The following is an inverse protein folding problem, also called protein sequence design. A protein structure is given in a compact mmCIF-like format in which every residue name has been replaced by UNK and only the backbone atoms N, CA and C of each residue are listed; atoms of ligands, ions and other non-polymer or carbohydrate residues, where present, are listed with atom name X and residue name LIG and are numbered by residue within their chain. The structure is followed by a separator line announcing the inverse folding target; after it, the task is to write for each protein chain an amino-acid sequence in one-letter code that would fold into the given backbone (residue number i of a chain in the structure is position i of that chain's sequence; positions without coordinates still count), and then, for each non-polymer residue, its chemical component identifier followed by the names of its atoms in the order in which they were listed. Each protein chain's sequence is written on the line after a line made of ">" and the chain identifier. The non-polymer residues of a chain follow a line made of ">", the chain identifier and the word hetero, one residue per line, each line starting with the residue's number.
data_IF_622515640109
#
_entry.id   IF_622515640109
#
_cell.length_a   1.000
_cell.length_b   1.000
_cell.length_c   1.000
_cell.angle_alpha   90.00
_cell.angle_beta   90.00
_cell.angle_gamma   90.00
#
_symmetry.space_group_name_H-M   'P 1'
#
loop_
_entity.id
_entity.type
_entity.pdbx_description
1 polymer ?
#
# COMPACT_ATOMS: atom_id res chain seq x y z
N UNK A 1 -18.92 10.77 17.44
CA UNK A 1 -18.24 9.54 18.43
C UNK A 1 -16.42 9.95 18.08
N UNK A 2 -15.50 9.75 18.64
CA UNK A 2 -13.67 9.71 18.33
C UNK A 2 -13.73 7.83 18.58
N UNK A 3 -13.94 7.19 17.28
CA UNK A 3 -14.29 5.49 17.17
C UNK A 3 -12.44 5.20 17.70
N UNK A 4 -12.35 4.38 17.92
CA UNK A 4 -10.72 3.79 18.16
C UNK A 4 -10.36 3.08 16.63
N UNK A 5 -11.08 2.55 15.93
CA UNK A 5 -10.32 2.28 14.58
C UNK A 5 -10.08 3.26 13.58
N UNK A 6 -10.62 5.04 13.91
CA UNK A 6 -10.26 5.85 12.75
C UNK A 6 -9.03 6.58 13.23
N UNK A 7 -8.83 6.17 15.02
CA UNK A 7 -7.91 6.48 15.95
C UNK A 7 -6.61 5.63 15.42
N UNK A 8 -6.88 4.75 15.35
CA UNK A 8 -5.70 3.25 14.70
C UNK A 8 -5.20 3.93 13.74
N UNK A 9 -6.04 3.93 12.61
CA UNK A 9 -5.45 4.22 11.08
C UNK A 9 -4.84 5.69 10.62
N UNK A 10 -5.31 6.32 12.22
CA UNK A 10 -4.61 7.87 11.66
C UNK A 10 -3.11 7.52 12.20
N UNK A 11 -2.90 6.44 13.53
CA UNK A 11 -1.47 6.14 13.92
C UNK A 11 -0.53 5.54 12.84
N UNK A 12 -1.06 4.78 11.69
CA UNK A 12 -0.17 4.84 10.81
C UNK A 12 -0.25 6.13 9.79
N UNK A 13 -0.57 6.58 9.93
CA UNK A 13 -0.63 8.14 8.88
C UNK A 13 1.57 7.79 9.00
N UNK A 14 1.83 8.67 9.94
CA UNK A 14 3.53 8.91 9.97
C UNK A 14 4.54 7.67 9.66
N UNK A 15 3.67 6.35 9.89
CA UNK A 15 4.28 5.47 9.47
C UNK A 15 4.50 5.48 7.89
N UNK A 16 3.07 5.71 6.89
CA UNK A 16 3.09 5.47 5.74
C UNK A 16 4.61 6.57 5.01
N UNK A 17 4.01 7.98 5.65
CA UNK A 17 4.74 8.83 5.34
C UNK A 17 5.94 8.56 5.25
N UNK A 18 6.65 8.27 6.24
CA UNK A 18 8.04 7.67 6.62
C UNK A 18 8.61 6.60 5.87
N UNK A 19 7.77 5.79 5.27
CA UNK A 19 8.42 4.63 4.38
C UNK A 19 8.34 4.90 2.99
N UNK A 20 7.43 5.97 2.39
CA UNK A 20 7.45 6.48 1.09
C UNK A 20 8.46 7.67 0.98
N UNK A 21 8.98 8.58 2.22
CA UNK A 21 9.79 9.44 2.01
C UNK A 21 11.23 8.65 1.99
N UNK A 22 11.72 7.82 2.92
CA UNK A 22 12.82 7.14 2.50
C UNK A 22 13.18 6.58 1.51
N UNK A 23 12.26 5.68 0.84
CA UNK A 23 11.99 5.33 -0.52
C UNK A 23 12.51 6.37 -1.58
N UNK A 24 11.45 7.75 -1.51
CA UNK A 24 11.99 8.89 -2.33
C UNK A 24 13.69 9.23 -2.05
N UNK A 25 13.87 9.70 -0.75
CA UNK A 25 15.96 9.64 -0.68
C UNK A 25 16.46 8.42 -1.24
N UNK A 26 15.92 7.33 -1.04
CA UNK A 26 16.96 6.33 -1.38
C UNK A 26 16.87 6.58 -3.66
N UNK A 27 16.01 6.44 -3.98
CA UNK A 27 16.10 7.14 -5.25
C UNK A 27 16.50 8.06 -5.55
N UNK A 28 16.56 9.00 -5.17
CA UNK A 28 17.03 11.20 -5.14
C UNK A 28 18.73 10.54 -5.38
N UNK A 29 19.33 9.23 -4.33
CA UNK A 29 20.81 9.57 -4.63
C UNK A 29 21.51 9.25 -6.20
N UNK A 30 22.41 9.51 -6.32
CA UNK A 30 23.66 9.12 -7.41
C UNK A 30 23.81 7.67 -7.66
N UNK A 31 22.96 7.03 -6.41
CA UNK A 31 23.38 5.48 -6.14
C UNK A 31 22.19 4.88 -6.86
N UNK A 32 21.08 5.37 -7.24
CA UNK A 32 19.99 4.77 -7.12
C UNK A 32 19.63 3.57 -8.03
N UNK A 33 20.17 3.10 -8.56
CA UNK A 33 20.53 1.21 -9.21
C UNK A 33 21.24 0.79 -8.04
N UNK A 34 21.99 1.16 -6.94
CA UNK A 34 22.07 0.37 -6.04
C UNK A 34 21.23 -0.02 -4.62
N UNK A 35 20.45 0.85 -5.17
CA UNK A 35 19.17 1.01 -3.74
C UNK A 35 17.85 0.76 -4.13
N UNK A 36 17.67 0.10 -5.53
CA UNK A 36 16.51 0.77 -6.09
C UNK A 36 15.53 -0.49 -5.14
N UNK A 37 16.31 -1.84 -5.05
CA UNK A 37 15.73 -3.14 -3.91
C UNK A 37 14.79 -2.43 -3.13
N UNK A 38 15.85 -2.35 -2.16
CA UNK A 38 15.05 -1.55 -0.85
C UNK A 38 14.26 -0.48 -0.69
N UNK A 39 14.77 0.72 -2.12
CA UNK A 39 13.49 1.33 -2.36
C UNK A 39 11.77 1.20 -2.26
N UNK A 40 12.12 -0.21 -3.08
CA UNK A 40 11.00 -1.00 -3.82
C UNK A 40 10.21 -1.40 -2.54
N UNK A 41 11.36 -1.93 -2.03
CA UNK A 41 10.45 -2.60 -0.44
C UNK A 41 10.01 -2.02 0.87
N UNK A 42 10.76 -0.41 0.75
CA UNK A 42 9.97 0.19 1.42
C UNK A 42 8.65 1.17 0.69
N UNK A 43 8.76 0.87 -0.40
CA UNK A 43 7.45 1.81 -1.43
C UNK A 43 6.37 0.83 -0.99
N UNK A 44 6.69 -0.73 -1.14
CA UNK A 44 5.58 -2.23 -0.77
C UNK A 44 5.21 -1.59 0.29
N UNK A 45 5.48 -1.32 1.70
CA UNK A 45 5.25 -1.04 2.73
C UNK A 45 4.57 -0.10 2.81
N UNK A 46 4.92 1.08 2.25
CA UNK A 46 3.94 2.32 2.02
C UNK A 46 2.29 1.54 1.89
N UNK A 47 2.77 0.80 0.48
CA UNK A 47 1.30 0.70 -0.46
C UNK A 47 0.37 -0.24 0.22
N UNK A 48 1.11 -1.32 1.17
CA UNK A 48 0.43 -2.14 2.16
C UNK A 48 -0.41 -1.31 3.06
N UNK A 49 0.39 -0.41 4.31
CA UNK A 49 -0.06 0.85 5.11
C UNK A 49 -1.49 1.26 4.93
N UNK A 50 -1.04 1.93 3.35
CA UNK A 50 -2.63 2.75 2.64
C UNK A 50 -3.01 2.21 2.59
N UNK A 51 -3.47 0.48 1.94
CA UNK A 51 -4.22 0.13 2.25
C UNK A 51 -5.33 -0.67 3.18
N UNK A 52 -4.01 -1.21 3.82
CA UNK A 52 -4.47 -1.09 5.36
C UNK A 52 -5.25 0.27 6.28
N UNK A 53 -4.66 1.16 5.97
CA UNK A 53 -5.49 2.53 6.64
C UNK A 53 -6.90 2.38 6.15
N UNK A 54 -6.90 2.62 4.90
CA UNK A 54 -8.18 2.84 4.13
C UNK A 54 -9.42 1.73 4.74
N UNK A 55 -9.15 0.37 4.61
CA UNK A 55 -9.66 -0.61 5.13
C UNK A 55 -10.24 -0.71 6.56
N UNK A 56 -9.67 -0.09 7.72
CA UNK A 56 -9.91 0.32 8.85
C UNK A 56 -10.80 1.56 9.08
N UNK A 57 -10.53 2.63 8.20
CA UNK A 57 -12.10 3.61 7.95
C UNK A 57 -13.37 2.93 7.18
N UNK A 58 -13.03 2.36 6.36
CA UNK A 58 -14.17 2.06 5.84
C UNK A 58 -15.18 1.03 6.73
N UNK A 59 -14.11 -0.25 7.56
CA UNK A 59 -15.37 -0.75 8.46
C UNK A 59 -15.87 0.05 9.45
N UNK A 60 -14.77 1.53 10.39
CA UNK A 60 -15.53 2.14 11.16
C UNK A 60 -16.83 2.89 10.09
N UNK A 61 -16.79 3.09 8.77
CA UNK A 61 -17.93 3.88 8.62
C UNK A 61 -18.90 3.40 8.63
N UNK A 62 -18.79 1.75 7.99
CA UNK A 62 -19.67 0.79 7.74
C UNK A 62 -19.97 0.14 8.78
N UNK A 63 -19.56 0.38 10.34
CA UNK A 63 -19.72 -0.40 11.37
C UNK A 63 -19.62 -1.57 11.47
N UNK A 64 -18.83 -2.25 10.37
CA UNK A 64 -18.34 -4.02 10.18
C UNK A 64 -17.55 -4.02 11.82
N UNK A 65 -17.21 -5.21 11.81
CA UNK A 65 -17.01 -5.82 13.01
C UNK A 65 -15.27 -5.80 12.72
N UNK A 66 -14.41 -5.23 13.65
CA UNK A 66 -12.71 -5.54 13.09
C UNK A 66 -12.51 -6.90 13.72
N UNK A 67 -13.26 -7.64 13.81
CA UNK A 67 -12.55 -9.08 14.34
C UNK A 67 -12.68 -9.82 13.45
N UNK A 68 -13.62 -10.04 12.10
CA UNK A 68 -13.66 -10.86 11.46
C UNK A 68 -12.47 -10.36 10.03
N UNK A 69 -12.04 -9.26 9.99
CA UNK A 69 -10.92 -8.43 9.90
C UNK A 69 -10.00 -9.06 10.30
N UNK A 70 -9.35 -8.56 11.49
CA UNK A 70 -8.23 -8.83 11.90
C UNK A 70 -7.36 -10.49 11.89
N UNK A 71 -8.24 -11.37 11.89
CA UNK A 71 -7.81 -12.51 11.30
C UNK A 71 -7.48 -12.95 10.57
N UNK A 72 -8.20 -12.65 9.16
CA UNK A 72 -7.47 -12.46 7.96
C UNK A 72 -6.94 -11.85 7.55
N UNK A 73 -6.52 -10.63 8.70
CA UNK A 73 -5.05 -9.44 8.01
C UNK A 73 -4.17 -9.53 8.45
N UNK A 74 -4.08 -10.60 9.55
CA UNK A 74 -2.75 -10.69 10.10
C UNK A 74 -1.64 -11.68 9.41
N UNK A 75 -2.56 -12.59 8.54
CA UNK A 75 -1.59 -13.56 7.66
C UNK A 75 -1.64 -13.15 6.20
N UNK A 76 -2.20 -12.16 5.68
CA UNK A 76 -2.29 -11.70 4.25
C UNK A 76 -1.13 -10.38 4.20
N UNK A 77 -0.12 -10.49 3.84
CA UNK A 77 0.86 -9.44 3.33
C UNK A 77 0.24 -9.44 1.67
N UNK A 78 -0.81 -9.79 0.93
CA UNK A 78 -0.71 -9.99 -0.53
C UNK A 78 -1.53 -8.39 -0.62
N UNK A 79 -0.87 -7.46 -1.31
CA UNK A 79 -1.34 -6.74 -1.58
C UNK A 79 -2.13 -6.28 -2.76
N UNK A 80 -2.37 -7.56 -3.87
CA UNK A 80 -3.68 -7.85 -4.34
C UNK A 80 -5.16 -8.14 -3.24
N UNK A 81 -4.49 -9.25 -2.45
CA UNK A 81 -5.86 -9.37 -1.80
C UNK A 81 -6.17 -8.48 -0.88
N UNK A 82 -5.06 -7.37 -0.39
CA UNK A 82 -5.83 -6.20 0.51
C UNK A 82 -6.87 -4.93 -0.14
N UNK A 83 -5.94 -4.89 -1.56
CA UNK A 83 -6.53 -4.35 -2.60
C UNK A 83 -8.13 -4.20 -3.21
N UNK A 84 -8.51 -5.69 -2.97
CA UNK A 84 -9.95 -6.65 -3.95
C UNK A 84 -10.65 -6.25 -2.13
N UNK A 85 -10.07 -6.35 -0.73
CA UNK A 85 -10.81 -6.02 0.46
C UNK A 85 -11.38 -4.74 -0.01
N UNK A 86 -10.48 -3.35 -0.18
CA UNK A 86 -10.24 -2.15 -0.28
C UNK A 86 -11.32 -1.86 -1.24
N UNK A 87 -11.54 -2.18 -2.43
CA UNK A 87 -12.39 -2.29 -3.60
C UNK A 87 -14.14 -2.63 -3.01
N UNK A 88 -14.33 -3.53 -2.31
CA UNK A 88 -15.36 -4.07 -2.12
C UNK A 88 -16.14 -3.25 -0.84
N UNK A 89 -14.60 -2.83 0.17
CA UNK A 89 -15.64 -1.82 1.04
C UNK A 89 -15.75 -0.23 0.36
N UNK A 90 -15.20 -0.27 -0.74
CA UNK A 90 -15.41 1.44 -1.36
C UNK A 90 -16.67 0.98 -2.20
N UNK A 91 -17.09 -0.36 -2.85
CA UNK A 91 -18.34 -0.29 -3.54
C UNK A 91 -19.46 -0.14 -2.43
N UNK A 92 -19.94 -0.69 -1.28
CA UNK A 92 -20.59 -0.78 0.14
C UNK A 92 -20.80 0.59 0.46
N UNK A 93 -19.77 1.61 0.46
CA UNK A 93 -20.24 2.76 0.72
C UNK A 93 -20.89 3.61 -0.41
N UNK A 94 -19.89 3.02 -1.00
CA UNK A 94 -21.13 3.95 -2.37
C UNK A 94 -20.56 4.93 -2.93
N UNK A 95 -20.12 6.23 -2.06
CA UNK A 95 -19.51 7.44 -2.29
C UNK A 95 -18.31 7.71 -2.56
N UNK A 96 -17.33 6.39 -2.60
CA UNK A 96 -16.04 6.69 -2.22
C UNK A 96 -15.94 6.13 -4.17
N UNK A 97 -14.74 6.82 -4.71
CA UNK A 97 -14.55 6.14 -6.05
C UNK A 97 -13.69 5.11 -6.14
N UNK A 98 -13.99 3.55 -7.14
CA UNK A 98 -13.11 2.85 -7.11
C UNK A 98 -12.46 3.43 -7.80
N UNK A 99 -10.67 2.50 -7.01
CA UNK A 99 -9.77 2.85 -7.70
C UNK A 99 -9.50 2.60 -9.36
N UNK A 100 -8.92 4.05 -10.37
CA UNK A 100 -8.74 3.54 -11.76
C UNK A 100 -7.49 2.24 -12.01
N UNK A 101 -8.38 1.61 -13.22
CA UNK A 101 -7.36 0.63 -13.77
C UNK A 101 -6.25 0.78 -13.69
N UNK A 102 -4.74 1.99 -13.76
CA UNK A 102 -3.62 2.61 -13.91
C UNK A 102 -3.13 2.34 -12.04
N UNK A 103 -3.70 2.45 -11.13
CA UNK A 103 -3.76 2.15 -9.78
C UNK A 103 -3.75 0.64 -9.74
N UNK A 104 -5.14 -0.20 -9.86
CA UNK A 104 -4.46 -1.71 -10.11
C UNK A 104 -3.65 -1.98 -10.27
N UNK A 105 -3.12 -1.69 -11.86
CA UNK A 105 -1.95 -2.50 -12.01
C UNK A 105 -0.89 -2.12 -11.83
N UNK A 106 -0.73 -0.74 -11.05
CA UNK A 106 0.93 -0.10 -10.61
C UNK A 106 0.33 -0.96 -8.87
N UNK A 107 -0.36 -1.61 -8.32
CA UNK A 107 -0.38 -2.26 -7.07
C UNK A 107 -0.08 -3.48 -7.85
N UNK A 108 -0.47 -3.95 -8.32
CA UNK A 108 -0.12 -5.58 -9.33
C UNK A 108 1.22 -5.19 -9.59
N UNK A 109 1.83 -4.25 -10.16
CA UNK A 109 3.22 -4.57 -10.26
C UNK A 109 4.28 -4.78 -8.97
N UNK A 110 3.94 -4.27 -8.07
CA UNK A 110 4.54 -4.13 -6.73
C UNK A 110 3.50 -5.50 -6.17
N UNK A 111 3.30 -6.11 -6.03
CA UNK A 111 2.73 -7.44 -5.80
C UNK A 111 3.98 -8.33 -6.47
N UNK A 112 3.80 -8.19 -7.62
CA UNK A 112 4.64 -9.37 -8.82
C UNK A 112 6.27 -9.06 -8.27
N UNK A 113 6.94 -7.92 -7.89
CA UNK A 113 8.00 -7.66 -7.58
C UNK A 113 8.32 -8.12 -6.63
N UNK A 114 7.28 -8.23 -5.19
CA UNK A 114 7.77 -8.92 -3.96
C UNK A 114 6.54 -9.51 -3.69
N UNK A 115 6.09 -10.78 -4.17
CA UNK A 115 5.22 -11.63 -3.69
C UNK A 115 4.89 -11.58 -2.38
N UNK A 116 5.79 -11.97 -1.80
CA UNK A 116 5.86 -12.72 -0.30
C UNK A 116 6.40 -11.57 0.73
N UNK A 117 6.60 -10.35 0.32
CA UNK A 117 7.25 -9.04 1.35
C UNK A 117 8.26 -9.33 1.97
N UNK A 118 9.32 -10.18 1.33
CA UNK A 118 10.40 -10.77 1.61
C UNK A 118 11.81 -10.92 0.53
N UNK A 119 11.10 -10.80 -0.42
CA UNK A 119 11.75 -11.63 -1.79
C UNK A 119 13.20 -10.70 -2.09
N UNK A 120 12.07 -9.08 -1.96
CA UNK A 120 13.16 -7.88 -2.30
C UNK A 120 15.10 -7.73 -1.38
N UNK A 121 14.15 -8.52 -0.08
CA UNK A 121 15.10 -8.49 1.11
C UNK A 121 16.34 -9.71 0.90
N UNK A 122 15.98 -10.55 0.28
CA UNK A 122 16.63 -11.97 0.53
C UNK A 122 17.20 -12.72 -0.82
N UNK A 123 18.34 -12.66 -1.01
CA UNK A 123 18.45 -13.48 -2.23
C UNK A 123 17.90 -14.66 -3.03
N UNK A 124 16.82 -15.68 -2.07
CA UNK A 124 16.44 -16.14 -1.91
C UNK A 124 14.96 -15.81 -2.03
N UNK A 125 13.55 -16.53 -2.52
CA UNK A 125 12.51 -16.69 -2.12
C UNK A 125 11.98 -17.64 -1.13
N UNK A 126 11.06 -17.95 -0.51
CA UNK A 126 10.57 -18.66 0.20
C UNK A 126 10.75 -19.78 -0.07
N UNK A 127 10.29 -20.20 -1.41
CA UNK A 127 10.48 -21.72 -1.86
C UNK A 127 11.79 -21.84 -2.43
N UNK A 128 12.77 -21.29 -2.56
CA UNK A 128 13.91 -21.78 -2.46
C UNK A 128 14.86 -21.01 -3.74
N UNK A 129 14.11 -20.62 -4.19
CA UNK A 129 14.55 -20.27 -5.58
C UNK A 129 15.09 -18.80 -5.43
N UNK A 130 16.10 -18.39 -6.18
CA UNK A 130 16.89 -17.25 -6.53
C UNK A 130 15.97 -15.95 -6.84
N UNK A 131 16.18 -14.92 -6.37
CA UNK A 131 15.24 -13.71 -6.56
C UNK A 131 16.04 -13.39 -7.95
N UNK A 132 15.89 -13.08 -9.16
CA UNK A 132 16.23 -12.48 -10.53
C UNK A 132 16.05 -11.41 -10.54
N UNK A 133 15.93 -10.34 -10.26
CA UNK A 133 15.46 -9.07 -11.14
C UNK A 133 16.57 -8.34 -11.29
N UNK A 134 16.77 -8.21 -13.12
CA UNK A 134 17.19 -6.99 -13.50
C UNK A 134 16.67 -5.41 -13.08
N UNK A 135 17.84 -4.69 -13.12
CA UNK A 135 17.15 -3.50 -12.48
C UNK A 135 17.47 -2.75 -13.85
N UNK A 136 16.66 -2.25 -13.76
CA UNK A 136 17.23 -0.99 -15.34
C UNK A 136 16.45 0.41 -15.17
N UNK A 137 17.24 1.17 -15.76
CA UNK A 137 16.52 2.71 -15.75
C UNK A 137 15.14 3.08 -15.92
N UNK A 138 14.37 1.68 -16.80
CA UNK A 138 12.92 1.77 -16.88
C UNK A 138 12.24 1.32 -15.64
N UNK A 139 12.77 0.31 -15.10
CA UNK A 139 12.17 -0.83 -13.40
C UNK A 139 12.34 1.05 -12.74
N UNK A 140 13.55 1.63 -12.68
CA UNK A 140 13.78 3.00 -11.25
C UNK A 140 12.33 4.02 -11.96
N UNK A 141 12.55 4.39 -13.43
CA UNK A 141 10.88 4.86 -13.65
C UNK A 141 9.95 4.63 -13.33
N UNK A 142 9.55 3.33 -14.16
CA UNK A 142 8.56 2.56 -13.31
C UNK A 142 7.62 2.64 -12.12
N UNK A 143 8.56 2.40 -11.47
CA UNK A 143 8.87 2.53 -9.19
C UNK A 143 8.07 3.53 -9.19
N UNK A 144 9.27 4.55 -9.28
CA UNK A 144 8.38 6.04 -9.48
C UNK A 144 7.22 6.64 -9.47
N UNK A 145 6.53 6.00 -10.77
CA UNK A 145 5.41 6.44 -11.80
C UNK A 145 4.49 5.73 -11.23
N UNK A 146 4.63 4.65 -10.38
CA UNK A 146 3.55 4.25 -9.91
C UNK A 146 2.97 4.16 -8.78
N UNK A 147 4.75 4.48 -7.91
CA UNK A 147 4.07 4.93 -6.13
C UNK A 147 3.40 6.32 -6.14
N UNK A 148 3.82 7.41 -7.25
CA UNK A 148 3.24 8.57 -7.12
C UNK A 148 1.66 8.38 -7.89
N UNK A 149 1.60 7.47 -8.16
CA UNK A 149 0.00 7.22 -8.63
C UNK A 149 -0.94 6.77 -7.79
N UNK A 150 -0.24 5.47 -7.06
CA UNK A 150 -0.99 5.37 -5.63
C UNK A 150 -1.36 5.87 -4.47
N UNK A 151 -0.20 7.18 -4.36
CA UNK A 151 -0.20 7.72 -3.20
C UNK A 151 -1.18 9.15 -3.63
N UNK A 152 -1.02 9.38 -4.47
CA UNK A 152 -1.78 10.46 -4.74
C UNK A 152 -3.78 10.57 -5.21
N UNK A 153 -4.00 9.06 -5.19
CA UNK A 153 -5.23 8.02 -5.57
C UNK A 153 -5.65 8.18 -3.84
N UNK A 154 -5.03 7.63 -3.27
CA UNK A 154 -4.67 7.34 -2.01
C UNK A 154 -4.69 8.02 -0.69
N UNK A 155 -4.10 9.46 -0.98
CA UNK A 155 -4.82 10.70 -0.55
C UNK A 155 -5.53 11.47 -0.45
N UNK A 156 -6.33 11.45 -1.95
CA UNK A 156 -7.27 11.81 -2.20
C UNK A 156 -8.41 11.33 -1.52
N UNK A 157 -8.87 9.75 -1.53
CA UNK A 157 -9.36 9.15 -1.18
C UNK A 157 -9.43 9.58 0.44
N UNK A 158 -8.39 9.73 1.05
CA UNK A 158 -8.44 9.74 2.43
C UNK A 158 -9.09 11.34 2.85
N UNK A 159 -9.42 12.06 1.92
CA UNK A 159 -9.90 13.32 1.93
C UNK A 159 -11.15 13.01 2.36
N UNK A 160 -11.38 12.38 1.22
CA UNK A 160 -13.08 12.65 1.38
C UNK A 160 -13.51 11.39 2.58
N UNK A 161 -13.07 10.86 2.76
CA UNK A 161 -13.28 9.79 3.85
C UNK A 161 -12.85 10.97 5.16
N UNK A 162 -12.36 11.58 5.51
CA UNK A 162 -11.45 12.46 6.58
C UNK A 162 -13.13 13.59 6.66
N UNK A 163 -13.54 14.08 5.67
CA UNK A 163 -14.83 14.70 5.64
C UNK A 163 -15.73 14.15 6.27
N UNK A 164 -16.23 13.01 5.90
CA UNK A 164 -17.77 12.51 6.05
C UNK A 164 -17.87 12.35 7.79
N UNK A 165 -16.31 11.99 8.51
CA UNK A 165 -15.86 11.88 9.45
C UNK A 165 -16.32 13.07 10.42
N UNK A 166 -16.34 13.77 10.02
CA UNK A 166 -15.75 15.44 10.74
C UNK A 166 -17.50 16.15 10.42
N UNK A 167 -18.55 15.60 9.81
CA UNK A 167 -19.79 16.34 9.20
C UNK A 167 -20.91 15.65 10.69
#
# INVERSE_FOLDING_TARGET
>A
MNSSLARLADTWTPLIVQYKTAGDLLLSSDKAEAVVLPATFLYRQCIELLLKRHILIFLEILQLPFAEFAQNYQKKHSLNTLFRGFQQLAEQLGNCKQAPEHVALAITYFQNLDPDSVSLRYPLRSDGSVLQVTLTQETLHTVRSHIKQIAAFFNEQYAVLKAQFNS
#
